data_IF_175978551065
#
_entry.id   IF_175978551065
#
_cell.length_a   1.000
_cell.length_b   1.000
_cell.length_c   1.000
_cell.angle_alpha   90.00
_cell.angle_beta   90.00
_cell.angle_gamma   90.00
#
_symmetry.space_group_name_H-M   'P 1'
#
loop_
_entity.id
_entity.type
_entity.pdbx_description
1 polymer ?
#
# COMPACT_ATOMS: atom_id res chain seq x y z
N UNK A 1 30.68 -12.82 26.71
CA UNK A 1 31.26 -13.00 25.21
C UNK A 1 29.66 -12.75 24.32
N UNK A 2 30.03 -11.63 23.49
CA UNK A 2 28.34 -11.53 22.62
C UNK A 2 28.89 -12.13 21.22
N UNK A 3 28.80 -12.74 20.75
CA UNK A 3 28.34 -13.49 19.30
C UNK A 3 29.08 -12.35 18.41
N UNK A 4 29.81 -12.37 17.67
CA UNK A 4 30.17 -11.34 16.90
C UNK A 4 28.96 -12.18 15.70
N UNK A 5 29.12 -13.17 15.57
CA UNK A 5 27.95 -13.76 14.48
C UNK A 5 26.55 -13.43 14.59
N UNK A 6 26.06 -12.85 15.96
CA UNK A 6 24.61 -12.22 16.17
C UNK A 6 24.52 -10.47 15.45
N UNK A 7 25.93 -9.96 15.71
CA UNK A 7 25.92 -8.80 15.33
C UNK A 7 25.55 -8.71 13.80
N UNK A 8 26.64 -9.57 12.96
CA UNK A 8 26.75 -9.91 11.63
C UNK A 8 24.83 -9.91 11.06
N UNK A 9 24.37 -10.78 11.59
CA UNK A 9 22.77 -11.18 11.11
C UNK A 9 22.20 -10.33 11.68
N UNK A 10 22.00 -9.51 12.66
CA UNK A 10 21.32 -8.96 12.88
C UNK A 10 21.47 -7.15 11.70
N UNK A 11 22.74 -7.22 11.28
CA UNK A 11 23.42 -5.83 9.72
C UNK A 11 22.43 -6.54 8.74
N UNK A 12 22.32 -7.80 9.07
CA UNK A 12 22.10 -8.39 7.37
C UNK A 12 20.28 -8.04 7.94
N UNK A 13 19.45 -8.21 8.19
CA UNK A 13 18.35 -8.08 8.81
C UNK A 13 17.91 -6.53 8.64
N UNK A 14 18.75 -5.65 9.24
CA UNK A 14 18.71 -4.03 9.44
C UNK A 14 18.49 -3.83 7.87
N UNK A 15 19.40 -4.09 6.83
CA UNK A 15 19.64 -3.90 5.64
C UNK A 15 18.62 -4.48 4.54
N UNK A 16 17.74 -5.66 5.30
CA UNK A 16 16.86 -6.35 3.95
C UNK A 16 15.51 -5.50 4.35
N UNK A 17 15.49 -4.84 5.30
CA UNK A 17 14.17 -3.73 6.42
C UNK A 17 13.37 -3.47 4.73
N UNK A 18 14.04 -3.48 3.58
CA UNK A 18 13.24 -2.84 2.14
C UNK A 18 12.98 -3.53 1.25
N UNK A 19 12.75 -5.04 1.82
CA UNK A 19 12.29 -5.80 0.45
C UNK A 19 11.01 -5.47 0.24
N UNK A 20 10.52 -4.75 -0.61
CA UNK A 20 8.94 -4.74 -1.52
C UNK A 20 8.82 -6.05 -2.19
N UNK A 21 8.19 -6.69 -2.12
CA UNK A 21 7.63 -7.91 -2.44
C UNK A 21 7.41 -7.83 -3.95
N UNK A 22 8.35 -8.60 -4.55
CA UNK A 22 8.32 -8.86 -6.21
C UNK A 22 7.74 -9.53 -6.45
N UNK A 23 6.14 -9.42 -6.94
CA UNK A 23 5.28 -10.00 -7.28
C UNK A 23 6.03 -10.63 -8.78
N UNK A 24 5.66 -12.10 -9.13
CA UNK A 24 5.80 -12.65 -10.26
C UNK A 24 5.47 -11.78 -11.57
N UNK A 25 6.14 -11.30 -12.50
CA UNK A 25 5.78 -10.34 -13.76
C UNK A 25 5.14 -12.07 -14.47
N UNK A 26 3.95 -12.15 -15.48
CA UNK A 26 3.71 -12.99 -15.77
C UNK A 26 4.39 -11.98 -17.59
N UNK A 27 5.13 -13.35 -17.83
CA UNK A 27 5.54 -12.41 -19.42
C UNK A 27 4.47 -13.10 -20.49
N UNK A 28 3.41 -11.62 -20.41
CA UNK A 28 3.03 -12.01 -21.37
C UNK A 28 3.89 -9.70 -21.77
N UNK A 29 3.51 -9.90 -23.28
CA UNK A 29 4.21 -8.55 -23.67
C UNK A 29 3.35 -7.43 -23.72
N UNK A 30 3.68 -6.48 -22.81
CA UNK A 30 3.47 -5.71 -22.36
C UNK A 30 2.03 -4.58 -23.65
N UNK A 31 3.17 -4.90 -24.68
CA UNK A 31 2.67 -3.97 -25.86
C UNK A 31 1.16 -4.46 -26.33
N UNK A 32 0.55 -5.29 -25.74
CA UNK A 32 -0.74 -5.68 -26.01
C UNK A 32 -1.90 -4.86 -24.87
N UNK A 33 -1.15 -4.67 -24.18
CA UNK A 33 -1.94 -3.97 -22.58
C UNK A 33 -2.10 -2.32 -23.08
N UNK A 34 -3.40 -1.92 -22.96
CA UNK A 34 -3.17 -0.42 -23.12
C UNK A 34 -2.95 0.58 -21.51
N UNK A 35 -2.69 1.20 -21.27
CA UNK A 35 -2.66 2.20 -20.38
C UNK A 35 -3.92 3.06 -20.26
N UNK A 36 -5.03 2.58 -19.31
CA UNK A 36 -6.26 3.31 -19.37
C UNK A 36 -6.55 4.34 -18.64
N UNK A 37 -5.74 4.21 -17.34
CA UNK A 37 -5.29 5.84 -16.38
C UNK A 37 -4.23 5.07 -15.39
N UNK A 38 -3.60 6.22 -14.72
CA UNK A 38 -2.95 6.02 -13.20
C UNK A 38 -2.92 6.84 -12.58
N UNK A 39 -3.43 6.46 -11.35
CA UNK A 39 -2.65 7.32 -10.06
C UNK A 39 -1.08 7.23 -8.81
N UNK A 40 -0.42 8.48 -9.16
CA UNK A 40 0.82 8.28 -9.09
C UNK A 40 0.59 8.38 -7.25
N UNK A 41 1.48 7.80 -6.98
CA UNK A 41 1.99 8.02 -4.88
C UNK A 41 2.03 9.28 -4.81
N UNK A 42 2.44 9.97 -5.57
CA UNK A 42 2.14 11.49 -5.09
C UNK A 42 1.26 12.35 -5.18
N UNK A 43 0.44 12.08 -6.14
CA UNK A 43 -1.01 12.25 -6.47
C UNK A 43 -1.88 11.73 -5.57
N UNK A 44 -1.83 10.48 -4.95
CA UNK A 44 -2.85 9.74 -4.51
C UNK A 44 -2.53 10.10 -3.01
N UNK A 45 -1.38 10.76 -2.76
CA UNK A 45 -0.62 11.70 -1.11
C UNK A 45 -1.02 12.64 -1.36
N UNK A 46 -1.19 13.51 -2.40
CA UNK A 46 -1.96 14.98 -2.63
C UNK A 46 -3.66 15.02 -2.07
N UNK A 47 -4.27 13.89 -2.68
CA UNK A 47 -5.45 14.02 -2.64
C UNK A 47 -6.26 13.01 -1.10
N UNK A 48 -5.04 12.57 -0.80
CA UNK A 48 -5.42 11.64 0.61
C UNK A 48 -5.40 13.13 1.66
N UNK A 49 -4.43 13.59 1.35
CA UNK A 49 -4.63 15.04 2.62
C UNK A 49 -5.72 15.74 2.71
N UNK A 50 -6.53 16.15 1.16
CA UNK A 50 -7.71 16.76 0.78
C UNK A 50 -8.87 15.73 1.87
N UNK A 51 -8.92 14.46 1.91
CA UNK A 51 -10.30 13.83 2.49
C UNK A 51 -10.57 14.22 4.08
N UNK A 52 -11.74 14.00 3.54
CA UNK A 52 -12.53 14.85 5.37
C UNK A 52 -12.69 12.84 5.77
N UNK A 53 -12.34 12.74 7.06
CA UNK A 53 -12.95 11.16 7.46
C UNK A 53 -14.18 11.94 8.13
N UNK A 54 -15.33 11.15 8.10
CA UNK A 54 -16.03 11.05 8.83
C UNK A 54 -16.39 9.55 9.42
N UNK A 55 -16.57 9.61 11.02
CA UNK A 55 -16.92 8.60 12.15
C UNK A 55 -17.68 7.65 11.48
N UNK A 56 -18.46 6.46 11.40
CA UNK A 56 -19.27 5.38 11.67
C UNK A 56 -19.54 4.84 10.14
N UNK A 57 -20.53 3.71 10.28
CA UNK A 57 -20.92 2.96 9.08
C UNK A 57 -21.64 3.84 8.34
N UNK A 58 -21.60 3.90 6.86
CA UNK A 58 -22.14 4.51 6.08
C UNK A 58 -23.98 4.04 5.88
N UNK A 59 -24.95 5.33 6.29
CA UNK A 59 -26.26 4.92 5.73
C UNK A 59 -26.57 3.69 5.29
N UNK A 60 -27.01 2.74 5.75
CA UNK A 60 -27.55 1.25 4.63
C UNK A 60 -26.28 0.33 4.63
N UNK A 61 -25.38 0.50 4.92
CA UNK A 61 -24.47 -0.70 5.02
C UNK A 61 -24.10 -0.94 6.62
N UNK A 62 -24.10 -2.76 6.46
CA UNK A 62 -23.51 -3.67 7.44
C UNK A 62 -22.06 -3.18 8.16
N UNK A 63 -21.68 -3.82 8.72
CA UNK A 63 -20.77 -3.63 9.38
C UNK A 63 -19.33 -4.77 8.85
N UNK A 64 -18.56 -4.40 7.99
CA UNK A 64 -17.92 -4.90 7.34
C UNK A 64 -16.69 -6.22 7.93
N UNK A 65 -16.71 -7.26 7.51
CA UNK A 65 -16.15 -8.66 7.65
C UNK A 65 -14.51 -9.02 8.06
N UNK A 66 -14.29 -9.18 8.48
CA UNK A 66 -12.67 -9.36 8.25
C UNK A 66 -12.60 -9.62 6.79
N UNK A 67 -12.75 -10.78 6.54
CA UNK A 67 -12.61 -10.98 5.04
C UNK A 67 -13.07 -9.49 3.52
N UNK A 68 -13.94 -8.93 4.18
CA UNK A 68 -14.69 -7.39 3.23
C UNK A 68 -12.94 -6.70 3.80
N UNK A 69 -12.45 -6.74 4.62
CA UNK A 69 -11.55 -5.50 5.16
C UNK A 69 -10.08 -6.01 4.29
N UNK A 70 -9.85 -7.57 4.42
CA UNK A 70 -8.50 -8.41 3.94
C UNK A 70 -8.94 -7.46 2.22
N UNK A 71 -10.10 -7.94 1.63
CA UNK A 71 -10.19 -7.77 0.43
C UNK A 71 -10.14 -5.71 -0.47
N UNK A 72 -10.22 -4.65 0.71
CA UNK A 72 -9.52 -3.84 0.65
C UNK A 72 -8.53 -3.55 0.87
N UNK A 73 -7.38 -4.36 1.61
CA UNK A 73 -6.17 -4.02 1.84
C UNK A 73 -5.32 -4.56 1.08
N UNK A 74 -5.48 -5.77 0.27
CA UNK A 74 -4.90 -6.75 -0.56
C UNK A 74 -4.61 -6.34 -1.99
N UNK A 75 -5.25 -5.40 -2.49
CA UNK A 75 -5.30 -4.61 -3.55
C UNK A 75 -6.60 -5.21 -4.47
N UNK A 76 -7.22 -6.43 -3.98
CA UNK A 76 -8.05 -7.00 -4.69
C UNK A 76 -9.22 -5.45 -5.16
N UNK A 77 -9.31 -5.19 -4.31
CA UNK A 77 -10.78 -3.56 -4.74
C UNK A 77 -10.27 -2.71 -5.96
N UNK A 78 -8.75 -2.67 -5.95
CA UNK A 78 -8.77 -1.93 -6.87
C UNK A 78 -8.38 -2.48 -8.52
N UNK A 79 -7.83 -4.06 -8.61
CA UNK A 79 -8.10 -5.11 -9.46
C UNK A 79 -9.45 -4.62 -9.82
N UNK A 80 -10.66 -4.94 -9.15
CA UNK A 80 -11.85 -5.22 -9.78
C UNK A 80 -12.27 -3.37 -10.03
N UNK A 81 -11.24 -2.36 -8.91
CA UNK A 81 -11.75 -1.14 -9.91
C UNK A 81 -11.53 -1.19 -11.63
N UNK A 82 -10.42 -1.54 -11.73
CA UNK A 82 -10.04 -1.30 -12.93
C UNK A 82 -10.60 -2.35 -13.82
N UNK A 83 -10.98 -3.32 -13.26
CA UNK A 83 -12.30 -4.35 -14.23
C UNK A 83 -13.23 -3.95 -14.40
N UNK A 84 -13.95 -3.10 -13.49
CA UNK A 84 -16.03 -2.84 -13.29
C UNK A 84 -16.06 -1.42 -13.97
N UNK A 85 -14.73 -0.57 -13.53
CA UNK A 85 -15.49 1.10 -14.03
C UNK A 85 -14.07 1.27 -14.95
N UNK A 86 -15.03 2.02 -15.87
CA UNK A 86 -13.97 2.99 -16.67
C UNK A 86 -13.66 3.78 -16.54
N UNK A 87 -12.59 4.67 -17.93
CA UNK A 87 -11.88 6.16 -17.94
C UNK A 87 -12.94 7.05 -16.99
N UNK A 88 -14.86 7.06 -16.88
CA UNK A 88 -15.00 8.44 -16.76
C UNK A 88 -15.07 8.60 -14.88
N UNK A 89 -15.10 7.33 -13.85
CA UNK A 89 -15.63 6.89 -13.03
C UNK A 89 -14.03 7.54 -11.86
N UNK A 90 -13.65 8.20 -11.55
CA UNK A 90 -12.73 9.17 -10.77
C UNK A 90 -12.81 8.50 -9.25
N UNK A 91 -12.94 7.10 -9.29
CA UNK A 91 -12.51 6.56 -8.01
C UNK A 91 -11.28 5.80 -7.19
N UNK A 92 -11.17 5.94 -5.93
CA UNK A 92 -9.93 5.81 -5.32
C UNK A 92 -8.15 6.66 -6.05
N UNK A 93 -8.80 7.66 -6.39
CA UNK A 93 -8.10 9.29 -6.80
C UNK A 93 -6.86 9.36 -5.51
N UNK A 94 -7.03 8.76 -4.44
CA UNK A 94 -6.39 8.88 -3.28
C UNK A 94 -5.13 7.48 -2.94
N UNK A 95 -5.67 6.59 -3.88
CA UNK A 95 -4.88 5.64 -3.61
C UNK A 95 -4.20 5.49 -5.11
N UNK A 96 -2.79 4.92 -4.51
CA UNK A 96 -1.82 4.49 -5.84
C UNK A 96 -2.18 3.57 -6.71
N UNK A 97 -2.37 3.44 -8.21
CA UNK A 97 -2.93 2.08 -8.89
C UNK A 97 -2.29 2.89 -10.03
N UNK A 98 -2.43 1.68 -11.29
CA UNK A 98 -2.16 1.69 -12.58
C UNK A 98 -3.55 0.48 -13.09
N UNK A 99 -3.97 1.51 -14.09
CA UNK A 99 -5.47 0.58 -14.38
C UNK A 99 -4.76 0.14 -15.84
N UNK A 100 -4.99 -1.13 -16.74
CA UNK A 100 -4.30 -1.21 -17.83
C UNK A 100 -5.71 -2.29 -18.29
N UNK A 101 -6.26 -2.15 -20.06
CA UNK A 101 -6.81 -2.80 -20.40
C UNK A 101 -6.31 -3.23 -21.74
N UNK A 102 -5.97 -4.74 -21.71
CA UNK A 102 -5.16 -5.78 -22.80
C UNK A 102 -6.90 -7.16 -23.60
N UNK A 103 -6.21 -7.81 -23.84
CA UNK A 103 -7.17 -8.78 -24.38
C UNK A 103 -7.48 -9.67 -23.82
N UNK A 104 -6.88 -9.86 -22.35
CA UNK A 104 -7.20 -10.84 -21.92
C UNK A 104 -9.49 -10.56 -20.96
N UNK A 105 -9.75 -11.36 -20.62
CA UNK A 105 -10.41 -10.80 -19.85
C UNK A 105 -10.50 -10.27 -18.65
N UNK A 106 -10.97 -9.18 -18.02
CA UNK A 106 -10.62 -9.10 -16.69
C UNK A 106 -11.88 -9.53 -15.77
N UNK A 107 -10.70 -9.78 -14.57
CA UNK A 107 -11.44 -11.20 -13.71
C UNK A 107 -12.19 -10.60 -12.26
N UNK A 108 -12.99 -10.09 -11.91
CA UNK A 108 -13.68 -9.93 -10.87
C UNK A 108 -13.74 -10.80 -9.72
N UNK A 109 -12.81 -10.06 -8.62
CA UNK A 109 -12.53 -10.74 -7.51
C UNK A 109 -13.66 -11.11 -6.45
N UNK A 110 -14.59 -10.13 -6.48
CA UNK A 110 -15.47 -9.82 -5.65
C UNK A 110 -16.70 -10.71 -5.99
N UNK A 111 -16.62 -11.96 -6.93
CA UNK A 111 -17.96 -12.63 -7.96
C UNK A 111 -18.03 -11.71 -9.19
N UNK A 112 -18.75 -10.14 -8.77
CA UNK A 112 -18.98 -9.54 -9.33
C UNK A 112 -18.99 -7.82 -9.69
N UNK A 113 -19.20 -7.51 -10.65
CA UNK A 113 -19.66 -5.39 -10.68
C UNK A 113 -20.62 -5.11 -9.58
N UNK A 114 -21.23 -6.07 -9.08
CA UNK A 114 -22.21 -5.04 -8.27
C UNK A 114 -21.93 -5.42 -6.48
N UNK A 115 -21.00 -6.39 -6.59
CA UNK A 115 -20.65 -6.91 -5.40
C UNK A 115 -19.78 -6.08 -5.22
N UNK A 116 -18.61 -6.06 -6.10
CA UNK A 116 -17.54 -4.75 -5.65
C UNK A 116 -18.15 -3.34 -5.14
N UNK A 117 -19.35 -3.37 -5.79
CA UNK A 117 -19.78 -1.98 -6.04
C UNK A 117 -20.53 -1.82 -4.39
N UNK A 118 -20.77 -2.55 -3.82
CA UNK A 118 -21.21 -2.59 -2.53
C UNK A 118 -20.04 -2.97 -1.50
N UNK A 119 -18.98 -3.33 -1.98
CA UNK A 119 -17.33 -3.78 -0.98
C UNK A 119 -17.64 -2.04 -1.12
N UNK A 120 -16.60 -1.55 -2.34
CA UNK A 120 -16.05 -0.59 -2.77
C UNK A 120 -16.70 0.78 -1.56
N UNK A 121 -18.35 0.91 -1.92
CA UNK A 121 -19.13 2.05 -1.18
C UNK A 121 -19.01 1.71 0.36
N UNK A 122 -19.65 0.82 0.95
CA UNK A 122 -19.82 0.29 2.27
C UNK A 122 -18.12 -0.13 3.06
N UNK A 123 -17.06 -0.26 2.35
CA UNK A 123 -16.35 -0.93 3.47
C UNK A 123 -14.88 -0.30 2.71
N UNK A 124 -14.83 -0.56 1.30
CA UNK A 124 -13.27 -0.03 1.24
C UNK A 124 -12.72 1.42 0.79
N UNK A 125 -14.12 2.21 0.92
CA UNK A 125 -13.40 3.53 0.53
C UNK A 125 -13.49 4.17 2.18
N UNK A 126 -13.98 4.15 2.84
CA UNK A 126 -13.85 4.85 4.47
C UNK A 126 -12.62 4.08 5.18
N UNK A 127 -12.32 2.59 4.82
CA UNK A 127 -11.23 1.64 5.16
C UNK A 127 -9.40 2.40 4.74
N UNK A 128 -9.84 2.33 3.50
CA UNK A 128 -8.60 3.22 2.67
C UNK A 128 -8.33 4.58 2.48
N UNK A 129 -9.63 5.55 2.81
CA UNK A 129 -9.30 7.12 3.11
C UNK A 129 -9.12 6.96 4.11
N UNK A 130 -8.94 6.00 5.30
CA UNK A 130 -8.34 6.63 6.82
C UNK A 130 -6.96 6.14 6.65
N UNK A 131 -6.63 4.94 6.12
CA UNK A 131 -5.50 4.60 5.62
C UNK A 131 -4.23 5.65 5.02
N UNK A 132 -5.23 6.19 4.09
CA UNK A 132 -4.00 6.97 3.08
C UNK A 132 -3.88 8.25 3.90
N UNK A 133 -5.13 8.90 4.18
CA UNK A 133 -4.90 10.27 4.98
C UNK A 133 -3.94 9.77 6.14
N UNK A 134 -4.20 8.96 6.95
CA UNK A 134 -2.94 8.55 8.10
C UNK A 134 -1.60 8.45 7.34
N UNK A 135 -1.36 7.92 6.10
CA UNK A 135 -0.10 7.53 5.77
C UNK A 135 0.22 9.01 4.67
N UNK A 136 -0.54 10.11 4.86
CA UNK A 136 -0.20 11.52 4.29
C UNK A 136 0.15 12.32 4.86
N UNK A 137 -0.76 12.52 6.06
CA UNK A 137 -0.76 13.51 6.95
C UNK A 137 0.59 12.81 8.62
N UNK A 138 0.47 11.47 8.41
CA UNK A 138 1.75 10.55 9.12
C UNK A 138 3.18 11.66 8.71
N UNK A 139 3.42 11.89 10.02
CA UNK A 139 5.11 12.54 9.99
C UNK A 139 6.46 11.36 9.23
N UNK A 140 6.46 11.49 7.97
CA UNK A 140 8.02 11.03 8.10
C UNK A 140 8.96 11.26 9.63
N UNK A 141 8.52 10.86 10.41
CA UNK A 141 9.60 11.33 11.41
C UNK A 141 10.67 10.67 10.65
N UNK A 142 11.63 11.79 10.50
CA UNK A 142 12.35 11.35 9.57
C UNK A 142 13.50 10.03 9.50
N UNK A 143 13.10 9.01 8.76
CA UNK A 143 13.44 8.05 8.62
C UNK A 143 15.42 7.98 8.47
N UNK A 144 15.48 9.14 8.37
CA UNK A 144 16.90 9.77 7.97
C UNK A 144 17.64 10.02 9.45
N UNK A 145 17.00 10.70 10.31
CA UNK A 145 17.41 11.04 11.63
C UNK A 145 17.01 9.61 12.62
N UNK A 146 16.29 8.89 12.37
CA UNK A 146 16.36 7.34 13.24
C UNK A 146 17.13 6.77 13.01
N UNK A 147 17.79 6.53 11.47
CA UNK A 147 19.07 5.82 10.59
C UNK A 147 20.27 6.52 11.01
N UNK A 148 20.26 7.74 11.00
CA UNK A 148 21.20 8.36 11.24
C UNK A 148 21.89 8.20 13.26
N UNK A 149 20.70 8.12 14.43
CA UNK A 149 20.79 8.06 15.36
C UNK A 149 21.78 6.34 15.92
N UNK A 150 20.63 5.78 14.90
CA UNK A 150 21.26 4.68 15.00
C UNK A 150 22.76 4.08 14.56
N UNK A 151 23.00 4.37 13.15
CA UNK A 151 24.36 3.99 12.92
C UNK A 151 25.15 4.71 13.85
N UNK A 152 25.15 5.83 14.47
CA UNK A 152 26.12 6.87 15.61
C UNK A 152 26.07 6.42 16.60
N UNK A 153 25.28 5.43 17.33
CA UNK A 153 24.85 5.02 18.56
C UNK A 153 25.94 3.50 18.15
N UNK A 154 25.45 3.19 17.12
CA UNK A 154 26.52 1.67 16.83
C UNK A 154 28.02 1.93 16.86
N UNK A 155 27.98 3.18 16.38
CA UNK A 155 29.66 3.34 15.83
C UNK A 155 30.22 3.76 17.65
N UNK A 156 29.27 4.64 18.06
CA UNK A 156 30.05 4.74 19.48
C UNK A 156 30.47 3.59 20.67
N UNK A 157 29.39 3.04 20.40
CA UNK A 157 29.72 1.51 21.25
C UNK A 157 30.79 0.56 20.63
N UNK A 158 31.02 0.41 19.36
CA UNK A 158 32.30 0.07 18.43
C UNK A 158 33.95 0.36 19.08
N UNK A 159 33.53 2.11 19.23
CA UNK A 159 34.78 2.92 19.46
C UNK A 159 34.85 2.42 21.33
N UNK A 160 34.07 1.89 21.91
CA UNK A 160 34.27 1.61 23.07
C UNK A 160 34.70 0.42 23.54
N UNK A 161 34.35 -0.27 22.66
CA UNK A 161 34.72 -1.98 22.61
C UNK A 161 36.05 -2.61 22.33
N UNK A 162 36.77 -1.48 21.16
CA UNK A 162 37.86 -1.24 21.17
C UNK A 162 38.90 -0.32 22.10
N UNK A 163 38.33 0.43 23.04
CA UNK A 163 39.51 0.96 23.61
C UNK A 163 39.29 0.86 25.02
N UNK A 164 38.59 -0.81 25.06
CA UNK A 164 38.74 -1.52 26.35
C UNK A 164 39.04 -2.73 26.86
#
# INVERSE_FOLDING_TARGET
MIDIGAIGILMILLALGNLEAVTVVNHHSDDEYVLEHEVLREDALAEAKKLEIYPGPIPGCKPCTNSEITYCSDGSVINDHCCCEGRTNKVFLFVEHTCRVGPEECKVQAGDCAEYTRLRECCCHSYLASAWKYLATGSRADASLTKFLSILTVLTLLLHLLLT
#
